data_IF_801664943076
#
_entry.id   IF_801664943076
#
_cell.length_a   1.000
_cell.length_b   1.000
_cell.length_c   1.000
_cell.angle_alpha   90.00
_cell.angle_beta   90.00
_cell.angle_gamma   90.00
#
_symmetry.space_group_name_H-M   'P 1'
#
loop_
_entity.id
_entity.type
_entity.pdbx_description
1 polymer ?
#
# COMPACT_ATOMS: atom_id res chain seq x y z
N UNK A 1 -3.34 -18.32 10.81
CA UNK A 1 -2.68 -18.50 10.04
C UNK A 1 -3.53 -17.98 8.73
N UNK A 2 -3.75 -16.23 8.24
CA UNK A 2 -4.78 -15.92 7.48
C UNK A 2 -4.29 -16.90 6.09
N UNK A 3 -5.36 -17.79 5.59
CA UNK A 3 -5.64 -18.41 4.27
C UNK A 3 -5.46 -17.40 3.14
N UNK A 4 -4.29 -18.04 2.29
CA UNK A 4 -4.86 -17.22 0.95
C UNK A 4 -6.03 -17.88 0.11
N UNK A 5 -6.96 -17.46 -0.40
CA UNK A 5 -8.12 -17.92 -1.30
C UNK A 5 -7.83 -18.84 -2.14
N UNK A 6 -6.22 -18.16 -2.69
CA UNK A 6 -5.85 -18.35 -4.01
C UNK A 6 -4.34 -19.47 -3.94
N UNK A 7 -4.54 -20.62 -4.76
CA UNK A 7 -3.59 -21.63 -4.30
C UNK A 7 -2.51 -21.42 -5.06
N UNK A 8 -2.71 -20.84 -6.40
CA UNK A 8 -2.22 -20.92 -7.44
C UNK A 8 -0.83 -19.85 -7.30
N UNK A 9 -0.76 -19.12 -6.52
CA UNK A 9 0.25 -18.24 -6.05
C UNK A 9 1.43 -18.98 -5.91
N UNK A 10 1.62 -20.28 -5.50
CA UNK A 10 2.45 -20.94 -4.90
C UNK A 10 3.24 -21.72 -6.55
N UNK A 11 2.29 -21.88 -7.20
CA UNK A 11 2.62 -22.18 -8.43
C UNK A 11 3.66 -21.60 -9.76
N UNK A 12 3.96 -20.67 -8.92
CA UNK A 12 4.40 -19.15 -9.91
C UNK A 12 6.10 -19.64 -9.57
N UNK A 13 6.73 -19.41 -10.49
CA UNK A 13 8.13 -19.30 -10.19
C UNK A 13 8.69 -17.75 -9.76
N UNK A 14 7.88 -16.90 -9.89
CA UNK A 14 7.68 -15.58 -10.23
C UNK A 14 6.38 -14.48 -9.82
N UNK A 15 5.76 -14.28 -9.21
CA UNK A 15 4.68 -12.93 -9.38
C UNK A 15 5.27 -12.13 -9.62
N UNK A 16 4.14 -11.11 -10.32
CA UNK A 16 4.76 -9.70 -11.40
C UNK A 16 3.56 -9.01 -10.19
N UNK A 17 3.85 -8.02 -9.91
CA UNK A 17 3.14 -6.93 -9.42
C UNK A 17 3.39 -5.93 -10.54
N UNK A 18 2.50 -6.00 -11.35
CA UNK A 18 2.28 -5.04 -12.79
C UNK A 18 1.72 -3.85 -12.23
N UNK A 19 0.96 -3.52 -11.56
CA UNK A 19 0.71 -2.22 -11.45
C UNK A 19 1.55 -0.99 -10.76
N UNK A 20 1.85 -2.25 -9.64
CA UNK A 20 3.12 -1.16 -9.01
C UNK A 20 4.84 -1.36 -9.75
N UNK A 21 4.63 -2.64 -10.34
CA UNK A 21 6.02 -2.20 -11.32
C UNK A 21 7.47 -3.10 -10.80
N UNK A 22 7.48 -4.24 -9.94
CA UNK A 22 8.03 -4.67 -9.42
C UNK A 22 7.86 -6.40 -9.63
N UNK A 23 8.63 -6.99 -8.80
CA UNK A 23 8.38 -8.84 -8.78
C UNK A 23 8.67 -9.23 -7.53
N UNK A 24 8.48 -10.65 -7.17
CA UNK A 24 8.30 -11.35 -6.00
C UNK A 24 10.13 -11.42 -5.78
N UNK A 25 11.03 -11.52 -7.23
CA UNK A 25 12.36 -11.65 -7.21
C UNK A 25 12.83 -10.22 -7.03
N UNK A 26 12.48 -8.94 -7.20
CA UNK A 26 13.24 -7.60 -6.96
C UNK A 26 13.54 -7.23 -5.56
N UNK A 27 12.61 -7.97 -4.43
CA UNK A 27 13.09 -7.95 -3.22
C UNK A 27 13.29 -8.94 -2.27
N UNK A 28 13.69 -9.10 -1.40
CA UNK A 28 13.51 -9.65 -0.19
C UNK A 28 12.25 -9.19 0.75
N UNK A 29 10.96 -9.87 0.23
CA UNK A 29 9.72 -9.36 0.74
C UNK A 29 9.63 -9.39 1.92
N UNK A 30 10.28 -10.52 3.03
CA UNK A 30 9.79 -10.78 4.26
C UNK A 30 10.89 -9.88 4.98
N UNK A 31 12.69 -9.95 4.46
CA UNK A 31 12.91 -9.05 4.63
C UNK A 31 12.76 -7.09 4.97
N UNK A 32 12.18 -6.81 3.85
CA UNK A 32 11.53 -5.88 3.42
C UNK A 32 10.21 -4.87 4.06
N UNK A 33 9.16 -6.23 3.86
CA UNK A 33 7.93 -5.87 4.71
C UNK A 33 7.27 -7.03 5.75
N UNK A 34 8.46 -7.44 6.10
CA UNK A 34 7.60 -8.56 7.27
C UNK A 34 7.26 -7.39 8.12
N UNK A 35 7.82 -6.99 8.78
CA UNK A 35 7.16 -6.11 9.82
C UNK A 35 6.09 -4.96 9.94
N UNK A 36 5.63 -5.18 8.83
CA UNK A 36 4.37 -3.56 8.10
C UNK A 36 2.91 -4.75 9.13
N UNK A 37 2.13 -3.71 9.86
CA UNK A 37 0.93 -3.71 11.32
C UNK A 37 0.29 -2.94 10.19
N UNK A 38 0.60 -1.38 9.35
CA UNK A 38 -0.47 -0.47 8.82
C UNK A 38 -0.41 -0.54 7.53
N UNK A 39 -1.67 -0.09 6.62
CA UNK A 39 -1.74 -0.17 5.28
C UNK A 39 -2.27 1.29 5.38
N UNK A 40 -2.03 1.92 4.77
CA UNK A 40 -2.53 3.37 4.66
C UNK A 40 -2.87 3.48 3.31
N UNK A 41 -3.83 4.05 2.52
CA UNK A 41 -4.30 3.95 1.45
C UNK A 41 -5.08 5.48 1.07
N UNK A 42 -4.89 6.23 0.21
CA UNK A 42 -5.71 7.16 -0.72
C UNK A 42 -6.14 7.40 -2.01
N UNK A 43 -6.93 7.98 -2.63
CA UNK A 43 -7.14 8.40 -4.15
C UNK A 43 -6.34 9.25 -4.57
N UNK A 44 -5.31 10.15 -3.89
CA UNK A 44 -3.98 10.31 -4.70
C UNK A 44 -2.71 10.47 -3.95
N UNK A 45 -1.68 10.26 -5.51
CA UNK A 45 -0.57 10.01 -5.03
C UNK A 45 0.34 10.77 -4.09
N UNK A 46 -0.10 12.35 -4.61
CA UNK A 46 0.12 13.54 -3.75
C UNK A 46 0.07 13.45 -2.59
N UNK A 47 -1.59 13.31 -2.47
CA UNK A 47 -1.50 13.24 -0.50
C UNK A 47 -1.23 11.99 -0.18
N UNK A 48 -0.86 11.03 -0.43
CA UNK A 48 -0.50 9.57 0.40
C UNK A 48 1.22 9.75 0.12
N UNK A 49 1.63 10.44 -0.48
CA UNK A 49 2.88 10.78 -0.53
C UNK A 49 3.29 11.84 0.80
N UNK A 50 2.76 13.23 0.97
CA UNK A 50 2.76 14.04 2.13
C UNK A 50 2.16 13.57 3.14
N UNK A 51 1.19 12.54 3.17
CA UNK A 51 0.80 11.85 4.64
C UNK A 51 2.26 10.91 5.12
N UNK A 52 2.83 10.36 4.53
CA UNK A 52 3.64 9.27 4.01
C UNK A 52 5.31 10.13 5.04
N UNK A 53 5.40 11.43 4.12
CA UNK A 53 6.37 12.28 5.13
C UNK A 53 5.73 12.97 6.43
N UNK A 54 4.79 13.43 6.45
CA UNK A 54 4.28 13.75 7.99
C UNK A 54 4.67 12.79 8.72
N UNK A 55 4.45 11.98 8.52
CA UNK A 55 4.43 10.42 8.95
C UNK A 55 6.15 10.08 9.68
N UNK A 56 6.91 10.40 8.72
CA UNK A 56 8.38 9.96 8.72
C UNK A 56 9.21 11.17 9.65
N UNK A 57 8.45 11.84 9.02
CA UNK A 57 8.96 13.57 10.41
C UNK A 57 8.54 12.98 11.85
N UNK A 58 7.65 12.56 11.83
CA UNK A 58 6.81 12.48 13.42
C UNK A 58 7.39 10.99 13.53
N UNK A 59 8.09 10.38 13.06
CA UNK A 59 9.09 8.96 13.66
C UNK A 59 10.43 9.31 14.02
N UNK A 60 10.76 11.12 13.62
CA UNK A 60 12.01 10.88 13.54
C UNK A 60 13.29 10.58 12.15
N UNK A 61 12.40 10.00 11.12
CA UNK A 61 13.06 8.85 9.73
C UNK A 61 13.50 10.14 9.01
N UNK A 62 14.38 10.00 8.47
CA UNK A 62 15.26 10.99 7.53
C UNK A 62 14.59 10.74 6.19
N UNK A 63 14.70 12.11 5.81
CA UNK A 63 13.96 12.41 4.23
C UNK A 63 14.74 12.25 3.38
N UNK A 64 14.34 11.71 1.97
CA UNK A 64 12.91 12.02 1.63
C UNK A 64 12.32 10.58 1.65
N UNK A 65 11.24 10.25 1.89
CA UNK A 65 10.60 9.38 1.31
C UNK A 65 10.58 8.89 0.08
N UNK A 66 11.31 7.80 0.01
CA UNK A 66 11.47 7.20 -1.63
C UNK A 66 10.39 6.42 -1.90
N UNK A 67 9.81 6.72 -3.50
CA UNK A 67 9.13 5.33 -4.16
C UNK A 67 9.55 4.51 -4.39
N UNK A 68 9.19 3.03 -3.45
CA UNK A 68 9.34 2.11 -3.91
C UNK A 68 9.01 1.46 -5.17
N UNK A 69 7.50 1.75 -5.76
CA UNK A 69 6.82 1.00 -6.97
C UNK A 69 7.90 1.57 -7.86
N UNK A 70 7.84 0.93 -9.28
CA UNK A 70 8.43 1.34 -10.76
C UNK A 70 7.86 2.83 -10.91
N UNK A 71 9.20 3.22 -11.75
CA UNK A 71 8.43 4.57 -12.34
C UNK A 71 7.57 4.68 -13.42
N UNK A 72 7.36 3.83 -13.90
CA UNK A 72 6.59 3.91 -14.77
C UNK A 72 5.12 3.35 -14.08
N UNK A 73 4.98 2.43 -13.05
CA UNK A 73 3.71 2.22 -12.09
C UNK A 73 2.50 2.98 -12.35
N UNK A 74 1.40 2.05 -12.26
CA UNK A 74 0.12 3.20 -12.10
C UNK A 74 -0.10 3.20 -10.61
N UNK A 75 0.54 3.15 -9.38
CA UNK A 75 0.28 2.90 -8.28
C UNK A 75 2.00 3.62 -7.52
N UNK A 76 1.77 4.15 -6.89
CA UNK A 76 2.88 4.68 -5.89
C UNK A 76 3.10 3.86 -4.60
N UNK A 77 4.37 3.52 -4.23
CA UNK A 77 3.86 2.69 -2.82
C UNK A 77 5.26 3.27 -1.93
N UNK A 78 4.66 3.72 -0.51
CA UNK A 78 6.08 4.20 -0.07
C UNK A 78 6.15 3.30 1.50
N UNK A 79 6.96 3.01 2.00
CA UNK A 79 7.14 2.77 3.40
C UNK A 79 8.21 3.68 4.32
N UNK A 80 7.24 3.63 5.83
CA UNK A 80 7.79 4.51 6.77
C UNK A 80 7.69 3.67 8.18
N UNK A 81 8.55 3.11 8.58
CA UNK A 81 8.42 1.83 9.45
C UNK A 81 8.13 0.96 9.27
N UNK A 82 6.80 0.65 10.67
CA UNK A 82 5.58 -0.44 10.00
C UNK A 82 4.52 -0.14 9.39
N UNK A 83 4.45 0.78 8.43
CA UNK A 83 3.51 1.61 7.83
C UNK A 83 3.93 1.87 6.29
N UNK A 84 2.78 0.93 5.57
CA UNK A 84 3.15 1.14 3.97
C UNK A 84 1.97 2.25 3.69
N UNK A 85 2.16 2.65 2.41
CA UNK A 85 1.12 3.82 1.98
C UNK A 85 1.49 3.98 0.37
N UNK A 86 0.03 3.67 0.18
CA UNK A 86 -0.17 3.57 -1.33
C UNK A 86 -1.74 4.49 -1.92
N UNK A 87 -1.44 5.24 -2.94
CA UNK A 87 -2.75 5.64 -3.73
C UNK A 87 -3.91 4.28 -4.33
N UNK A 88 -4.59 4.65 -4.52
CA UNK A 88 -5.82 3.68 -5.37
C UNK A 88 -6.49 4.25 -6.48
N UNK A 89 -6.40 5.58 -6.68
CA UNK A 89 -7.10 6.03 -7.53
C UNK A 89 -8.29 6.59 -7.14
N UNK A 90 -9.32 6.39 -8.54
CA UNK A 90 -10.87 6.82 -8.37
C UNK A 90 -11.65 5.31 -8.41
N UNK A 91 -12.50 5.26 -7.56
CA UNK A 91 -13.52 4.17 -7.88
C UNK A 91 -13.17 2.77 -7.40
N UNK A 92 -14.41 1.66 -7.47
CA UNK A 92 -14.14 0.63 -7.07
C UNK A 92 -13.10 -0.67 -7.82
N UNK A 93 -13.23 -0.34 -8.58
CA UNK A 93 -12.20 -0.78 -10.12
C UNK A 93 -10.92 -0.51 -9.82
N UNK A 94 -10.27 0.34 -9.50
CA UNK A 94 -8.86 0.83 -9.42
C UNK A 94 -8.46 0.55 -8.28
N UNK A 95 -9.62 0.22 -6.99
CA UNK A 95 -8.94 0.22 -5.58
C UNK A 95 -8.99 -1.46 -5.60
N UNK A 96 -9.93 -2.11 -5.80
CA UNK A 96 -9.54 -3.68 -6.11
C UNK A 96 -8.22 -3.97 -6.98
N UNK A 97 -7.82 -3.21 -8.03
CA UNK A 97 -6.48 -3.94 -8.19
C UNK A 97 -5.54 -3.67 -7.26
N UNK A 98 -5.33 -2.30 -6.61
CA UNK A 98 -4.42 -1.94 -5.85
C UNK A 98 -4.65 -3.01 -4.29
N UNK A 99 -5.78 -3.67 -4.08
CA UNK A 99 -6.21 -4.05 -2.90
C UNK A 99 -5.43 -5.82 -3.51
N UNK A 100 -5.41 -5.94 -4.96
CA UNK A 100 -4.85 -7.21 -4.79
C UNK A 100 -3.49 -7.31 -5.17
N UNK A 101 -2.95 -6.38 -5.22
CA UNK A 101 -1.37 -6.32 -5.39
C UNK A 101 -1.27 -5.85 -4.03
N UNK A 102 -1.70 -5.44 -3.40
CA UNK A 102 -1.09 -5.20 -1.74
C UNK A 102 -1.36 -6.64 -1.03
N UNK A 103 -2.36 -7.10 -1.23
CA UNK A 103 -2.93 -8.42 -0.10
C UNK A 103 -1.56 -9.65 -0.52
N UNK A 104 -1.60 -9.61 -1.77
CA UNK A 104 -0.83 -10.25 -2.33
C UNK A 104 1.26 -10.32 -1.79
N UNK A 105 1.34 -8.75 -1.83
CA UNK A 105 3.11 -8.66 -1.37
C UNK A 105 2.92 -8.46 0.33
N UNK A 106 1.76 -8.07 1.07
CA UNK A 106 1.61 -8.80 2.47
C UNK A 106 1.63 -10.36 2.76
N UNK A 107 1.21 -11.20 1.91
CA UNK A 107 0.79 -12.58 2.33
C UNK A 107 2.72 -12.74 1.73
N UNK A 108 3.55 -12.68 0.64
CA UNK A 108 4.68 -13.01 0.27
C UNK A 108 5.82 -12.03 1.93
N UNK A 109 5.43 -10.99 2.35
CA UNK A 109 6.01 -10.85 2.91
C UNK A 109 5.76 -11.48 4.77
N UNK A 110 4.82 -12.38 4.62
CA UNK A 110 4.52 -13.32 5.80
C UNK A 110 3.91 -12.44 6.85
N UNK A 111 3.29 -11.10 6.66
CA UNK A 111 2.51 -10.52 7.27
C UNK A 111 1.27 -11.03 7.98
N UNK A 112 1.13 -10.81 9.05
CA UNK A 112 -0.60 -11.39 9.58
C UNK A 112 -1.25 -9.77 10.61
N UNK A 113 -2.56 -10.11 10.43
CA UNK A 113 -3.50 -8.72 11.19
C UNK A 113 -2.79 -7.37 10.81
N UNK A 114 -3.01 -7.12 9.84
CA UNK A 114 -2.62 -5.47 8.93
C UNK A 114 -3.66 -4.64 8.77
N UNK A 115 -3.70 -3.64 9.52
CA UNK A 115 -4.85 -3.15 9.48
C UNK A 115 -5.19 -2.02 8.31
N UNK A 116 -5.72 -2.11 7.15
CA UNK A 116 -5.91 -1.64 6.25
C UNK A 116 -6.68 -0.01 6.60
N UNK A 117 -6.21 1.15 6.36
CA UNK A 117 -6.51 2.68 6.79
C UNK A 117 -7.17 3.21 5.31
N UNK A 118 -8.61 3.38 4.89
CA UNK A 118 -8.45 4.51 3.76
C UNK A 118 -8.36 5.84 4.00
N UNK A 119 -7.98 6.60 3.58
CA UNK A 119 -7.67 8.17 3.96
C UNK A 119 -8.33 8.75 3.22
N UNK A 120 -9.85 8.97 3.03
CA UNK A 120 -11.24 8.97 1.83
C UNK A 120 -11.33 10.84 1.95
N UNK A 121 -11.76 11.53 0.85
CA UNK A 121 -12.50 12.92 0.90
C UNK A 121 -14.01 11.99 0.79
N UNK A 122 -15.30 12.55 1.49
CA UNK A 122 -16.72 12.12 0.99
C UNK A 122 -17.27 13.84 1.10
N UNK A 123 -18.50 13.47 0.64
CA UNK A 123 -19.55 14.74 1.02
C UNK A 123 -20.37 14.06 2.85
N UNK A 124 -20.15 15.16 3.30
CA UNK A 124 -20.95 14.57 4.57
C UNK A 124 -22.54 15.09 4.35
N UNK A 125 -23.32 14.23 4.57
CA UNK A 125 -24.82 14.03 4.79
C UNK A 125 -24.72 14.90 6.12
N UNK A 126 -25.67 16.54 6.35
CA UNK A 126 -25.80 16.48 7.94
C UNK A 126 -24.87 17.15 8.25
N UNK A 127 -23.24 17.64 7.83
CA UNK A 127 -22.41 18.48 7.95
C UNK A 127 -21.81 19.55 7.02
N UNK A 128 -21.37 20.64 7.48
CA UNK A 128 -20.82 21.95 6.74
C UNK A 128 -20.34 21.57 5.85
N UNK A 129 -19.15 20.35 6.13
CA UNK A 129 -17.95 20.46 5.20
C UNK A 129 -17.25 19.17 4.95
N UNK A 130 -16.30 19.36 3.70
CA UNK A 130 -16.26 17.70 3.29
C UNK A 130 -15.25 17.25 4.48
N UNK A 131 -15.66 15.87 4.57
CA UNK A 131 -15.31 15.26 5.55
C UNK A 131 -14.20 14.10 5.09
N UNK A 132 -13.41 14.88 5.98
CA UNK A 132 -11.60 13.57 5.96
C UNK A 132 -11.78 12.27 6.55
N UNK A 133 -12.18 11.26 6.17
CA UNK A 133 -12.42 9.88 6.86
C UNK A 133 -11.09 9.04 6.72
#
# INVERSE_FOLDING_TARGET
MQPILNSYLNELDEDVFHHFGFTTKSFDFKQKFGDVKFVCVCGSSNRIHNFAISMAKLAGIQLPVENIAGSHARFVLYKVDHILFADHGIGIPSTLILMHEMTKLLHYAGCKDVLFIRLGTCGGLGKTTILIL
#
